data_IF_007611382199
#
_entry.id   IF_007611382199
#
_cell.length_a   1.000
_cell.length_b   1.000
_cell.length_c   1.000
_cell.angle_alpha   90.00
_cell.angle_beta   90.00
_cell.angle_gamma   90.00
#
_symmetry.space_group_name_H-M   'P 1'
#
loop_
_entity.id
_entity.type
_entity.pdbx_description
1 polymer ?
#
# COMPACT_ATOMS: atom_id res chain seq x y z
N UNK A 1 8.17 4.22 -44.73
CA UNK A 1 7.24 5.48 -44.15
C UNK A 1 6.75 4.33 -42.53
N UNK A 2 7.61 4.08 -41.93
CA UNK A 2 7.41 3.53 -40.48
C UNK A 2 6.73 4.52 -40.14
N UNK A 3 5.69 3.67 -39.57
CA UNK A 3 4.74 4.50 -38.32
C UNK A 3 4.82 4.38 -36.75
N UNK A 4 5.18 5.09 -36.31
CA UNK A 4 5.78 5.60 -35.12
C UNK A 4 4.49 4.99 -34.35
N UNK A 5 4.03 4.02 -34.04
CA UNK A 5 3.49 3.51 -32.94
C UNK A 5 3.41 4.05 -31.67
N UNK A 6 2.64 5.27 -31.50
CA UNK A 6 2.88 5.81 -29.72
C UNK A 6 2.30 4.91 -28.76
N UNK A 7 3.64 4.76 -27.54
CA UNK A 7 3.80 3.48 -26.82
C UNK A 7 2.29 3.45 -25.97
N UNK A 8 1.29 4.37 -26.17
CA UNK A 8 0.22 5.21 -25.28
C UNK A 8 -1.28 3.92 -26.50
N UNK A 9 -0.61 3.65 -27.00
CA UNK A 9 -2.17 3.33 -28.06
C UNK A 9 -2.15 1.14 -27.85
N UNK A 10 -0.89 0.71 -27.35
CA UNK A 10 -0.75 -0.61 -27.14
C UNK A 10 -1.98 -0.88 -24.92
N UNK A 11 -2.16 0.53 -24.86
CA UNK A 11 -2.88 -0.35 -23.82
C UNK A 11 -4.66 0.01 -23.64
N UNK A 12 -5.15 -0.44 -24.86
CA UNK A 12 -6.42 -0.40 -25.50
C UNK A 12 -6.42 -1.83 -24.97
N UNK A 13 -6.29 -2.64 -24.50
CA UNK A 13 -6.47 -3.78 -24.56
C UNK A 13 -6.71 -4.83 -23.03
N UNK A 14 -5.52 -4.19 -22.36
CA UNK A 14 -5.75 -4.51 -20.73
C UNK A 14 -7.03 -4.20 -19.11
N UNK A 15 -8.29 -5.04 -19.65
CA UNK A 15 -8.87 -4.05 -17.60
C UNK A 15 -7.51 -3.68 -16.91
N UNK A 16 -7.65 -2.63 -16.68
CA UNK A 16 -6.56 -2.28 -15.37
C UNK A 16 -7.12 -3.10 -14.04
N UNK A 17 -5.99 -3.07 -13.13
CA UNK A 17 -6.06 -3.52 -12.20
C UNK A 17 -6.20 -2.41 -11.00
N UNK A 18 -6.67 -2.59 -10.12
CA UNK A 18 -6.83 -1.49 -8.72
C UNK A 18 -6.93 -2.10 -7.55
N UNK A 19 -5.78 -2.23 -6.95
CA UNK A 19 -5.82 -3.21 -5.91
C UNK A 19 -6.05 -1.99 -4.58
N UNK A 20 -7.27 -2.26 -4.08
CA UNK A 20 -8.31 -1.01 -2.71
C UNK A 20 -8.10 -1.67 -1.53
N UNK A 21 -7.63 -1.16 -0.07
CA UNK A 21 -8.42 -1.70 1.42
C UNK A 21 -9.40 -0.78 1.64
N UNK A 22 -10.42 -1.54 2.40
CA UNK A 22 -11.31 -0.91 3.48
C UNK A 22 -11.03 -0.56 4.87
N UNK A 23 -10.94 0.52 5.05
CA UNK A 23 -10.56 0.86 6.64
C UNK A 23 -11.84 1.47 7.43
N UNK A 24 -11.68 1.56 8.60
CA UNK A 24 -13.06 2.25 9.49
C UNK A 24 -13.09 1.80 10.74
N UNK A 25 -14.31 1.94 11.71
CA UNK A 25 -14.24 1.51 12.89
C UNK A 25 -15.15 0.47 12.74
N UNK A 26 -15.15 -0.36 13.96
CA UNK A 26 -16.21 -1.57 14.22
C UNK A 26 -17.44 -0.88 13.86
N UNK A 27 -18.57 -0.95 13.32
CA UNK A 27 -19.62 -0.67 13.05
C UNK A 27 -20.16 -0.05 11.96
N UNK A 28 -18.78 0.83 11.56
CA UNK A 28 -18.79 1.61 10.21
C UNK A 28 -19.45 1.10 9.06
N UNK A 29 -19.66 -0.07 9.03
CA UNK A 29 -20.75 -0.76 7.79
C UNK A 29 -19.66 -1.34 6.95
N UNK A 30 -18.52 -1.79 7.02
CA UNK A 30 -17.28 -1.77 6.45
C UNK A 30 -17.51 -3.63 5.26
N UNK A 31 -17.96 -4.35 6.65
CA UNK A 31 -18.14 -5.62 5.20
C UNK A 31 -19.80 -5.63 4.74
N UNK A 32 -20.44 -4.30 5.03
CA UNK A 32 -21.56 -4.55 4.29
C UNK A 32 -21.74 -3.36 3.33
N UNK A 33 -20.95 -2.64 3.22
CA UNK A 33 -20.09 -2.16 1.46
C UNK A 33 -19.55 -3.13 1.00
N UNK A 34 -18.87 -3.68 1.25
CA UNK A 34 -18.06 -5.04 0.19
C UNK A 34 -19.33 -5.88 0.25
N UNK A 35 -20.22 -6.72 1.05
CA UNK A 35 -21.01 -7.27 0.22
C UNK A 35 -22.02 -6.79 -0.53
N UNK A 36 -22.57 -5.10 -0.47
CA UNK A 36 -23.57 -4.56 -1.57
C UNK A 36 -22.59 -4.29 -2.72
N UNK A 37 -21.01 -4.15 -2.43
CA UNK A 37 -20.34 -3.94 -4.07
C UNK A 37 -20.44 -5.34 -5.02
N UNK A 38 -20.00 -6.90 -3.89
CA UNK A 38 -20.15 -7.65 -5.07
C UNK A 38 -21.21 -8.30 -5.25
N UNK A 39 -22.39 -8.02 -4.18
CA UNK A 39 -23.91 -8.02 -4.71
C UNK A 39 -24.43 -7.24 -6.06
N UNK A 40 -24.31 -6.07 -6.00
CA UNK A 40 -24.84 -5.06 -7.29
C UNK A 40 -23.88 -5.13 -7.88
N UNK A 41 -22.53 -5.97 -8.36
CA UNK A 41 -21.51 -5.99 -9.36
C UNK A 41 -21.70 -7.15 -10.17
N UNK A 42 -22.87 -7.85 -9.38
CA UNK A 42 -23.04 -9.41 -10.09
C UNK A 42 -22.11 -10.33 -9.94
N UNK A 43 -21.00 -9.96 -9.18
CA UNK A 43 -19.73 -10.90 -8.95
C UNK A 43 -19.86 -12.15 -7.94
N UNK A 44 -21.13 -12.30 -7.50
CA UNK A 44 -21.69 -13.02 -6.70
C UNK A 44 -22.21 -14.63 -7.27
N UNK A 45 -21.65 -15.48 -6.96
CA UNK A 45 -22.77 -16.71 -8.10
C UNK A 45 -23.94 -16.96 -7.05
N UNK A 46 -25.10 -16.71 -7.85
CA UNK A 46 -26.39 -17.06 -7.62
C UNK A 46 -26.72 -17.68 -5.99
N UNK A 47 -25.92 -18.94 -6.30
CA UNK A 47 -26.26 -20.17 -5.55
C UNK A 47 -25.41 -19.38 -3.71
N UNK A 48 -24.49 -18.49 -3.93
CA UNK A 48 -24.12 -17.81 -2.54
C UNK A 48 -24.99 -17.05 -2.28
N UNK A 49 -25.82 -16.23 -2.85
CA UNK A 49 -26.63 -15.16 -2.51
C UNK A 49 -27.97 -15.58 -1.72
N UNK A 50 -28.15 -17.52 -2.41
CA UNK A 50 -29.47 -17.79 -1.77
C UNK A 50 -28.99 -18.86 -0.27
N UNK A 51 -27.98 -18.69 -0.29
CA UNK A 51 -26.58 -19.50 0.99
C UNK A 51 -27.12 -18.23 2.48
N UNK A 52 -26.54 -17.15 1.44
CA UNK A 52 -26.81 -15.90 2.77
C UNK A 52 -28.11 -15.61 3.11
N UNK A 53 -29.27 -15.67 2.36
CA UNK A 53 -30.56 -15.32 2.53
C UNK A 53 -31.00 -16.43 3.46
N UNK A 54 -30.83 -17.62 3.00
CA UNK A 54 -31.39 -18.64 4.17
C UNK A 54 -30.71 -18.58 5.42
N UNK A 55 -29.09 -17.99 5.60
CA UNK A 55 -28.76 -17.92 6.99
C UNK A 55 -29.04 -16.67 7.78
N UNK A 56 -29.78 -15.51 7.05
CA UNK A 56 -30.07 -14.41 7.80
C UNK A 56 -31.07 -14.57 7.94
N UNK A 57 -32.33 -15.05 7.21
CA UNK A 57 -33.68 -16.03 7.72
C UNK A 57 -33.67 -16.64 9.02
N UNK A 58 -32.46 -17.60 8.73
CA UNK A 58 -32.44 -18.47 9.75
C UNK A 58 -31.81 -17.58 11.60
N UNK A 59 -31.29 -16.42 11.17
CA UNK A 59 -31.15 -15.61 12.31
C UNK A 59 -31.89 -14.64 12.74
N UNK A 60 -33.26 -14.66 12.16
CA UNK A 60 -34.22 -13.71 12.14
C UNK A 60 -34.08 -12.27 11.56
N UNK A 61 -33.26 -11.90 10.52
CA UNK A 61 -33.61 -10.76 9.89
C UNK A 61 -34.49 -10.93 8.47
N UNK A 62 -35.23 -9.82 8.23
CA UNK A 62 -36.04 -10.08 7.09
C UNK A 62 -35.42 -9.65 5.87
N UNK A 63 -33.94 -8.90 5.67
CA UNK A 63 -33.72 -8.65 4.80
C UNK A 63 -31.75 -9.33 4.59
N UNK A 64 -31.41 -9.53 3.47
CA UNK A 64 -30.22 -10.64 3.28
C UNK A 64 -28.72 -9.71 4.19
N UNK A 65 -28.47 -10.10 4.79
CA UNK A 65 -27.42 -10.08 5.67
C UNK A 65 -26.23 -10.20 5.02
N UNK A 66 -25.67 -9.22 3.82
CA UNK A 66 -24.42 -9.32 3.26
C UNK A 66 -23.31 -9.20 3.59
N UNK A 67 -23.24 -8.58 4.79
CA UNK A 67 -21.78 -9.46 5.17
C UNK A 67 -20.79 -10.60 5.63
N UNK A 68 -22.38 -11.38 5.61
CA UNK A 68 -22.05 -12.88 5.67
C UNK A 68 -21.51 -13.44 4.28
N UNK A 69 -21.72 -12.78 3.40
CA UNK A 69 -20.42 -12.82 2.38
C UNK A 69 -18.98 -12.99 2.50
N UNK A 70 -18.61 -11.52 3.17
CA UNK A 70 -17.16 -11.59 3.87
C UNK A 70 -16.41 -11.86 5.11
N UNK A 71 -17.22 -12.68 5.90
CA UNK A 71 -16.95 -13.15 7.36
C UNK A 71 -16.34 -14.36 7.18
N UNK A 72 -15.57 -14.58 6.49
CA UNK A 72 -14.89 -15.65 6.58
C UNK A 72 -14.40 -17.20 7.68
N UNK A 73 -14.04 -16.48 8.86
CA UNK A 73 -13.88 -17.42 9.62
C UNK A 73 -15.38 -17.26 10.50
N UNK A 74 -15.00 -18.93 12.00
CA UNK A 74 -16.20 -18.93 12.08
C UNK A 74 -16.06 -18.06 13.70
N UNK A 75 -15.19 -17.45 14.56
CA UNK A 75 -15.01 -16.36 15.08
C UNK A 75 -15.43 -14.95 14.46
N UNK A 76 -14.93 -14.63 13.40
CA UNK A 76 -15.56 -13.25 13.05
C UNK A 76 -17.02 -13.28 12.82
N UNK A 77 -17.60 -14.46 12.52
CA UNK A 77 -19.52 -14.61 12.46
C UNK A 77 -19.55 -14.94 13.66
N UNK A 78 -18.95 -15.60 15.06
CA UNK A 78 -19.91 -15.43 15.99
C UNK A 78 -19.37 -14.27 16.64
N UNK A 79 -18.72 -13.44 16.50
CA UNK A 79 -18.30 -11.99 17.22
C UNK A 79 -18.71 -10.44 16.08
N UNK A 80 -18.74 -11.09 15.29
CA UNK A 80 -19.58 -9.72 13.81
C UNK A 80 -18.48 -9.03 13.54
N UNK A 81 -17.41 -9.21 13.61
CA UNK A 81 -15.73 -8.18 13.21
C UNK A 81 -15.20 -9.53 12.66
N UNK A 82 -14.38 -8.25 11.19
CA UNK A 82 -13.22 -8.97 10.58
C UNK A 82 -12.40 -9.21 11.64
N UNK A 83 -11.60 -10.09 11.70
CA UNK A 83 -10.37 -10.64 12.27
C UNK A 83 -8.69 -10.50 11.73
N UNK A 84 -9.32 -10.98 10.53
CA UNK A 84 -8.05 -11.24 9.33
C UNK A 84 -7.98 -10.38 8.44
N UNK A 85 -6.97 -10.33 6.99
CA UNK A 85 -7.27 -9.61 6.07
C UNK A 85 -7.88 -10.32 5.04
N UNK A 86 -9.17 -10.54 4.87
CA UNK A 86 -9.92 -11.02 3.43
C UNK A 86 -9.47 -10.18 2.01
N UNK A 87 -8.97 -11.03 1.34
CA UNK A 87 -8.55 -10.92 -0.51
C UNK A 87 -9.87 -11.59 -1.17
N UNK A 88 -10.53 -10.32 -1.43
CA UNK A 88 -11.89 -10.08 -2.37
C UNK A 88 -11.71 -9.64 -4.04
N UNK A 89 -12.13 -10.99 -4.90
CA UNK A 89 -11.78 -10.37 -6.46
C UNK A 89 -12.95 -10.06 -7.40
N UNK A 90 -13.16 -9.14 -7.65
CA UNK A 90 -14.48 -8.41 -8.61
C UNK A 90 -14.10 -8.04 -9.48
N UNK A 91 -14.89 -8.03 -10.76
CA UNK A 91 -14.89 -7.44 -11.97
C UNK A 91 -15.44 -6.62 -12.19
N UNK A 92 -15.50 -5.55 -13.30
CA UNK A 92 -16.84 -4.40 -13.94
C UNK A 92 -16.32 -4.66 -15.04
N UNK A 93 -17.52 -4.20 -16.09
CA UNK A 93 -16.56 -4.16 -17.52
C UNK A 93 -15.63 -3.71 -17.91
N UNK A 94 -15.03 -2.52 -16.95
CA UNK A 94 -14.00 -1.35 -17.49
C UNK A 94 -13.05 -1.68 -16.51
N UNK A 95 -13.03 -2.51 -15.66
CA UNK A 95 -12.05 -3.10 -14.34
C UNK A 95 -12.00 -3.70 -13.45
N UNK A 96 -11.07 -4.40 -13.10
CA UNK A 96 -10.41 -5.45 -12.40
C UNK A 96 -10.02 -4.88 -10.94
N UNK A 97 -10.92 -5.68 -9.86
CA UNK A 97 -10.49 -4.93 -8.33
C UNK A 97 -10.01 -6.40 -7.55
N UNK A 98 -8.93 -5.90 -6.66
CA UNK A 98 -8.55 -6.61 -5.72
C UNK A 98 -8.78 -6.15 -4.18
N UNK A 99 -9.80 -6.29 -3.57
CA UNK A 99 -9.85 -5.78 -2.16
C UNK A 99 -9.54 -6.56 -1.31
N UNK A 100 -8.82 -5.64 -0.31
CA UNK A 100 -8.51 -6.33 0.80
C UNK A 100 -9.52 -5.68 2.10
N UNK A 101 -10.26 -6.47 2.78
CA UNK A 101 -11.45 -6.33 3.76
C UNK A 101 -10.21 -5.81 5.21
N UNK A 102 -9.97 -5.25 5.46
CA UNK A 102 -9.28 -5.02 6.77
C UNK A 102 -9.74 -4.76 7.95
N UNK A 103 -9.08 -5.28 9.30
CA UNK A 103 -9.87 -5.53 10.57
C UNK A 103 -10.08 -3.78 10.85
N UNK A 104 -11.30 -3.42 11.65
CA UNK A 104 -11.46 -2.11 12.21
C UNK A 104 -11.04 -2.16 13.41
N UNK A 105 -10.47 -2.91 14.35
CA UNK A 105 -10.68 -3.10 15.90
C UNK A 105 -9.05 -2.83 15.72
N UNK A 106 -8.85 -1.78 17.07
CA UNK A 106 -7.19 -1.36 17.80
C UNK A 106 -6.14 -2.42 17.46
N UNK A 107 -6.38 -3.74 17.95
CA UNK A 107 -6.14 -4.82 18.35
C UNK A 107 -5.17 -5.47 16.51
N UNK A 108 -5.36 -4.51 15.47
CA UNK A 108 -5.51 -5.39 14.34
C UNK A 108 -4.88 -4.13 13.24
N UNK A 109 -4.31 -3.08 13.80
CA UNK A 109 -3.00 -2.52 12.94
C UNK A 109 -2.45 -3.30 12.45
N UNK A 110 -1.64 -3.72 12.67
CA UNK A 110 -0.86 -5.20 11.73
C UNK A 110 -1.44 -5.42 10.78
N UNK A 111 -2.88 -5.51 10.68
CA UNK A 111 -3.57 -6.08 9.95
C UNK A 111 -4.00 -5.19 8.39
N UNK A 112 -4.25 -3.77 8.99
CA UNK A 112 -3.99 -2.83 8.05
C UNK A 112 -2.89 -2.53 7.18
N UNK A 113 -1.57 -2.70 8.48
CA UNK A 113 -0.56 -2.42 7.68
C UNK A 113 0.14 -3.47 6.58
N UNK A 114 -0.72 -4.59 6.57
CA UNK A 114 -0.80 -5.76 5.69
C UNK A 114 -0.93 -5.30 4.49
N UNK A 115 -2.67 -5.26 4.42
CA UNK A 115 -3.72 -4.75 3.67
C UNK A 115 -3.30 -3.78 2.79
N UNK A 116 -3.14 -2.77 3.37
CA UNK A 116 -2.82 -1.43 3.13
C UNK A 116 -1.28 -1.15 2.22
N UNK A 117 -0.59 -1.62 2.80
CA UNK A 117 1.00 -2.05 2.33
C UNK A 117 0.80 -1.76 0.55
N UNK A 118 0.04 -2.74 0.24
CA UNK A 118 -0.03 -3.00 -1.56
C UNK A 118 -1.33 -2.21 -2.06
N UNK A 119 -1.66 -1.75 -1.26
CA UNK A 119 -3.15 -1.12 -1.97
C UNK A 119 -2.82 0.33 -2.76
N UNK A 120 -3.37 0.78 -3.88
CA UNK A 120 -3.33 1.86 -4.63
C UNK A 120 -3.91 3.03 -4.04
N UNK A 121 -5.48 2.28 -3.07
CA UNK A 121 -6.33 3.30 -2.71
C UNK A 121 -7.00 2.74 -1.89
N UNK A 122 -7.29 3.14 -0.48
CA UNK A 122 -7.87 3.05 1.03
C UNK A 122 -9.29 3.76 0.94
N UNK A 123 -10.40 3.29 0.94
CA UNK A 123 -11.49 3.23 1.46
C UNK A 123 -11.83 3.59 3.03
N UNK A 124 -12.05 4.83 3.20
CA UNK A 124 -11.92 5.40 4.96
C UNK A 124 -13.30 5.54 5.62
N UNK A 125 -14.17 4.27 5.92
CA UNK A 125 -15.73 4.64 6.13
C UNK A 125 -15.63 5.23 7.74
N UNK A 126 -16.94 5.26 7.73
CA UNK A 126 -16.99 6.49 8.70
C UNK A 126 -18.55 7.18 8.57
N UNK A 127 -19.05 6.11 10.53
CA UNK A 127 -20.66 6.44 10.72
C UNK A 127 -20.96 7.87 10.66
N UNK A 128 -21.72 8.40 9.89
CA UNK A 128 -22.14 9.19 10.21
C UNK A 128 -23.19 10.30 11.26
N UNK A 129 -23.59 9.15 12.06
CA UNK A 129 -24.24 9.86 13.74
C UNK A 129 -22.88 9.47 14.55
N UNK A 130 -21.34 9.04 14.60
CA UNK A 130 -20.82 9.40 15.06
C UNK A 130 -19.70 10.44 14.68
N UNK A 131 -19.66 10.47 13.53
CA UNK A 131 -18.33 11.48 12.95
C UNK A 131 -17.33 10.95 12.82
N UNK A 132 -15.74 11.70 12.77
CA UNK A 132 -14.92 11.26 12.87
C UNK A 132 -14.21 10.71 14.26
N UNK A 133 -14.14 9.44 14.52
CA UNK A 133 -13.92 9.42 15.86
C UNK A 133 -12.24 8.68 15.59
N UNK A 134 -11.82 8.45 16.78
CA UNK A 134 -9.74 8.07 17.17
C UNK A 134 -9.77 6.95 16.13
N UNK A 135 -10.64 5.86 15.93
CA UNK A 135 -10.33 4.71 15.28
C UNK A 135 -10.13 5.27 13.72
N UNK A 136 -10.86 6.67 13.50
CA UNK A 136 -10.83 7.00 11.78
C UNK A 136 -9.51 7.56 11.55
N UNK A 137 -9.17 8.42 12.19
CA UNK A 137 -8.29 8.95 12.48
C UNK A 137 -6.96 8.11 12.26
N UNK A 138 -7.18 7.26 13.80
CA UNK A 138 -5.72 5.81 13.12
C UNK A 138 -5.57 5.56 11.79
N UNK A 139 -6.61 5.16 11.30
CA UNK A 139 -6.62 4.01 10.10
C UNK A 139 -6.08 5.30 8.79
N UNK A 140 -6.52 6.71 9.22
CA UNK A 140 -6.11 7.66 8.03
C UNK A 140 -4.51 8.20 8.44
N UNK A 141 -4.09 7.81 9.52
CA UNK A 141 -2.46 8.27 9.99
C UNK A 141 -1.89 7.23 9.42
N UNK A 142 -2.40 5.48 9.12
CA UNK A 142 -1.68 4.44 8.84
C UNK A 142 -1.38 4.40 7.35
N UNK A 143 -2.55 4.92 6.50
CA UNK A 143 -2.60 5.15 5.40
C UNK A 143 -1.93 6.22 4.46
N UNK A 144 -1.86 6.81 5.26
CA UNK A 144 -1.22 8.45 4.75
C UNK A 144 0.81 7.72 5.34
N UNK A 145 0.98 6.79 6.56
CA UNK A 145 2.16 6.23 6.40
C UNK A 145 2.73 5.15 5.45
N UNK A 146 1.74 4.59 5.05
CA UNK A 146 2.10 4.02 3.89
C UNK A 146 2.16 4.25 2.53
N UNK A 147 1.83 5.81 2.67
CA UNK A 147 1.42 6.43 1.03
C UNK A 147 0.69 5.51 0.23
N UNK A 148 -0.26 5.01 1.08
CA UNK A 148 -1.67 5.13 -0.02
C UNK A 148 -2.14 6.14 -0.82
N UNK A 149 -1.80 5.81 -2.35
CA UNK A 149 -1.90 7.16 -3.17
C UNK A 149 -3.17 7.32 -3.49
N UNK A 150 -4.30 7.39 -3.06
CA UNK A 150 -5.56 7.73 -3.01
C UNK A 150 -6.30 7.40 -2.15
N UNK A 151 -6.84 8.21 -0.83
CA UNK A 151 -7.69 8.38 -0.08
C UNK A 151 -9.38 8.45 -0.38
N UNK A 152 -10.04 7.80 -0.10
CA UNK A 152 -11.82 7.71 -0.18
C UNK A 152 -12.09 7.77 1.28
N UNK A 153 -12.96 8.55 1.65
CA UNK A 153 -13.89 9.47 2.62
C UNK A 153 -15.50 8.62 2.02
N UNK A 154 -15.77 7.54 3.04
CA UNK A 154 -16.98 6.93 2.38
C UNK A 154 -17.84 7.33 3.65
N UNK A 155 -19.00 8.22 3.95
CA UNK A 155 -19.62 8.52 4.97
C UNK A 155 -20.88 8.08 5.03
N UNK A 156 -21.15 6.76 5.97
CA UNK A 156 -21.99 5.54 5.86
C UNK A 156 -23.25 6.28 6.59
N UNK A 157 -24.32 5.41 6.85
CA UNK A 157 -25.44 5.21 7.30
C UNK A 157 -26.21 6.94 6.99
N UNK A 158 -26.26 7.27 5.92
CA UNK A 158 -26.88 8.61 5.65
C UNK A 158 -28.61 8.31 6.03
N UNK A 159 -28.99 7.42 5.51
CA UNK A 159 -30.10 6.97 6.05
C UNK A 159 -30.99 6.77 7.50
N UNK A 160 -29.70 6.98 8.33
CA UNK A 160 -29.98 7.20 10.07
C UNK A 160 -29.77 8.49 10.39
N UNK A 161 -29.37 9.49 9.28
CA UNK A 161 -29.60 10.97 9.62
C UNK A 161 -30.23 11.26 8.70
N UNK A 162 -31.47 11.07 8.24
CA UNK A 162 -32.72 11.69 7.22
C UNK A 162 -31.63 12.22 5.95
N UNK A 163 -30.54 11.76 5.42
CA UNK A 163 -29.82 12.17 4.67
C UNK A 163 -29.00 13.68 4.16
N UNK A 164 -28.90 14.07 5.82
CA UNK A 164 -28.84 15.81 5.97
C UNK A 164 -27.66 16.05 5.48
N UNK A 165 -27.30 17.10 4.29
CA UNK A 165 -26.33 17.54 3.49
C UNK A 165 -25.35 18.30 4.32
N UNK A 166 -25.94 19.08 6.16
CA UNK A 166 -24.85 19.80 6.68
C UNK A 166 -24.42 18.68 7.70
N UNK A 167 -24.88 17.46 7.45
CA UNK A 167 -24.33 16.07 8.90
C UNK A 167 -22.74 15.80 7.71
N UNK A 168 -23.00 15.86 6.55
CA UNK A 168 -22.12 14.79 5.48
C UNK A 168 -20.94 16.09 5.42
N UNK A 169 -21.27 17.31 5.22
CA UNK A 169 -20.44 18.58 5.16
C UNK A 169 -19.72 18.99 5.90
N UNK A 170 -19.89 18.58 7.39
CA UNK A 170 -19.31 18.78 8.77
C UNK A 170 -18.02 17.33 8.92
N UNK A 171 -18.49 16.30 8.65
CA UNK A 171 -17.46 15.08 8.73
C UNK A 171 -16.53 14.95 7.45
N UNK A 172 -16.98 15.84 6.48
CA UNK A 172 -15.82 16.04 4.95
C UNK A 172 -15.24 16.49 5.31
N UNK A 173 -15.47 17.80 5.87
CA UNK A 173 -14.23 19.24 6.65
C UNK A 173 -13.79 19.03 7.59
N UNK A 174 -13.89 18.14 8.72
CA UNK A 174 -13.22 17.87 9.59
C UNK A 174 -12.16 16.67 9.03
N UNK A 175 -12.65 15.71 8.65
CA UNK A 175 -11.57 14.44 7.90
C UNK A 175 -10.65 15.02 6.72
N UNK A 176 -10.87 16.15 5.84
CA UNK A 176 -9.84 16.88 5.07
C UNK A 176 -8.89 17.49 5.71
N UNK A 177 -10.02 18.17 6.77
CA UNK A 177 -7.99 18.85 7.55
C UNK A 177 -7.59 18.35 8.16
N UNK A 178 -7.70 17.08 8.89
CA UNK A 178 -7.43 16.11 9.37
C UNK A 178 -5.70 15.21 8.84
N UNK A 179 -6.44 14.65 7.23
CA UNK A 179 -5.88 14.28 6.35
C UNK A 179 -4.91 14.95 5.37
N UNK A 180 -5.08 16.23 5.67
CA UNK A 180 -4.38 16.96 4.93
C UNK A 180 -3.20 17.74 6.05
N UNK A 181 -3.10 17.55 7.34
CA UNK A 181 -1.59 17.53 8.16
C UNK A 181 -0.99 16.46 8.09
N UNK A 182 -1.93 15.09 7.61
CA UNK A 182 -0.64 14.09 7.34
C UNK A 182 -0.27 14.16 6.13
N UNK A 183 -0.52 15.26 5.27
CA UNK A 183 0.27 15.14 3.84
C UNK A 183 -0.47 14.23 2.98
N UNK A 184 -2.03 14.34 3.36
CA UNK A 184 -2.55 13.82 2.07
C UNK A 184 -3.51 14.91 1.55
N UNK A 185 -3.27 15.34 0.25
CA UNK A 185 -3.74 16.80 0.00
C UNK A 185 -5.24 16.37 -0.53
N UNK A 186 -5.27 15.29 -1.20
CA UNK A 186 -6.52 14.97 -2.12
C UNK A 186 -7.76 13.91 -1.52
N UNK A 187 -8.74 14.57 -1.19
CA UNK A 187 -9.75 12.93 -0.33
C UNK A 187 -11.13 13.61 -1.29
N UNK A 188 -11.30 12.20 -1.98
CA UNK A 188 -13.00 12.17 -2.38
C UNK A 188 -13.68 11.68 -1.04
N UNK A 189 -14.64 12.43 -1.31
CA UNK A 189 -15.88 12.21 0.17
C UNK A 189 -17.01 12.05 -0.68
N UNK A 190 -17.47 10.68 -0.53
CA UNK A 190 -18.78 10.16 -1.13
C UNK A 190 -19.58 9.74 0.10
N UNK A 191 -21.49 10.63 0.08
CA UNK A 191 -21.87 10.22 1.24
C UNK A 191 -23.05 8.96 0.68
N UNK A 192 -22.59 7.72 1.44
CA UNK A 192 -23.49 6.33 0.87
C UNK A 192 -24.33 6.40 2.01
N UNK A 193 -25.54 5.36 1.65
CA UNK A 193 -25.74 3.86 2.93
C UNK A 193 -25.67 2.61 2.10
N UNK A 194 -24.52 1.94 2.60
CA UNK A 194 -24.32 0.64 2.38
C UNK A 194 -25.37 -0.35 2.88
N UNK A 195 -26.48 -0.19 3.14
CA UNK A 195 -27.50 -0.86 3.66
C UNK A 195 -28.42 -0.31 2.83
N UNK A 196 -29.05 0.87 2.19
CA UNK A 196 -30.20 1.30 1.54
C UNK A 196 -29.53 1.11 -0.28
N UNK A 197 -28.25 1.16 -0.43
CA UNK A 197 -28.13 1.01 -1.58
C UNK A 197 -27.12 2.66 -1.97
N UNK A 198 -27.44 3.27 -1.66
CA UNK A 198 -27.50 4.92 -1.93
C UNK A 198 -25.61 5.23 -2.32
N UNK A 199 -25.72 5.70 -3.58
CA UNK A 199 -24.28 6.22 -4.01
C UNK A 199 -23.28 5.26 -3.88
N UNK A 200 -23.58 3.49 -4.03
CA UNK A 200 -22.42 2.43 -3.56
C UNK A 200 -22.29 2.12 -5.38
N UNK A 201 -23.05 1.60 -5.79
CA UNK A 201 -23.15 1.66 -7.40
C UNK A 201 -24.10 2.51 -8.28
N UNK A 202 -25.09 2.54 -8.35
CA UNK A 202 -26.00 3.63 -8.48
C UNK A 202 -25.88 4.73 -7.51
N UNK A 203 -26.18 6.21 -8.11
CA UNK A 203 -26.60 7.16 -7.70
C UNK A 203 -27.81 7.29 -7.06
N UNK A 204 -28.06 8.32 -5.64
CA UNK A 204 -28.69 8.62 -4.87
C UNK A 204 -29.87 9.26 -5.23
N UNK A 205 -30.93 8.58 -5.24
CA UNK A 205 -32.04 9.60 -5.12
C UNK A 205 -32.80 10.47 -3.78
N UNK A 206 -31.99 10.25 -2.85
CA UNK A 206 -32.34 10.71 -1.33
C UNK A 206 -31.89 11.86 -1.94
N UNK A 207 -30.53 12.13 -1.80
CA UNK A 207 -29.25 12.81 -2.22
C UNK A 207 -29.19 13.59 -3.36
N UNK A 208 -30.04 14.80 -3.77
CA UNK A 208 -30.12 15.61 -4.87
C UNK A 208 -29.22 16.38 -4.88
N UNK A 209 -28.88 16.63 -3.74
CA UNK A 209 -27.48 17.82 -3.31
C UNK A 209 -26.13 17.57 -3.87
N UNK A 210 -25.54 16.15 -3.51
CA UNK A 210 -24.85 15.46 -4.19
C UNK A 210 -24.53 15.24 -5.41
N UNK A 211 -23.67 15.86 -6.12
CA UNK A 211 -22.86 16.06 -7.32
C UNK A 211 -22.07 14.71 -8.01
N UNK A 212 -21.40 14.64 -6.69
CA UNK A 212 -20.14 13.62 -6.92
C UNK A 212 -20.35 12.11 -7.42
N UNK A 213 -19.36 11.50 -7.76
CA UNK A 213 -19.40 10.09 -8.40
C UNK A 213 -20.15 9.06 -7.20
N UNK A 214 -20.25 7.75 -7.32
CA UNK A 214 -20.88 6.96 -6.67
C UNK A 214 -19.47 6.10 -6.42
N UNK A 215 -19.22 5.35 -5.06
CA UNK A 215 -18.03 4.31 -5.05
C UNK A 215 -17.80 3.53 -6.14
N UNK A 216 -18.40 3.22 -6.81
CA UNK A 216 -17.93 2.11 -7.66
C UNK A 216 -17.31 2.75 -9.13
N UNK A 217 -18.01 3.75 -9.49
CA UNK A 217 -17.66 4.86 -9.89
C UNK A 217 -16.48 5.38 -10.27
N UNK A 218 -15.98 6.20 -8.56
CA UNK A 218 -14.98 7.04 -8.61
C UNK A 218 -13.58 5.04 -8.92
N UNK A 219 -13.59 4.29 -8.28
CA UNK A 219 -13.54 3.18 -8.21
C UNK A 219 -12.86 2.53 -9.62
N UNK A 220 -13.99 3.16 -10.36
CA UNK A 220 -13.51 1.97 -12.03
C UNK A 220 -12.85 3.65 -12.58
N UNK A 221 -12.56 4.80 -12.27
CA UNK A 221 -11.90 5.71 -12.63
C UNK A 221 -10.81 6.44 -12.22
N UNK A 222 -10.77 5.60 -11.03
CA UNK A 222 -9.27 6.35 -10.24
C UNK A 222 -7.51 5.88 -10.94
N UNK A 223 -6.65 6.68 -11.16
CA UNK A 223 -6.04 6.62 -11.87
C UNK A 223 -4.81 5.58 -11.07
N UNK A 224 -4.40 4.77 -11.82
CA UNK A 224 -3.33 3.52 -10.88
C UNK A 224 -2.18 3.22 -11.14
N UNK A 225 -1.93 3.81 -12.79
CA UNK A 225 -0.71 3.58 -13.20
C UNK A 225 -0.23 5.02 -13.00
N UNK A 226 0.91 5.21 -12.37
CA UNK A 226 1.69 5.99 -12.32
C UNK A 226 2.07 5.84 -13.36
N UNK A 227 2.54 7.25 -14.31
CA UNK A 227 3.46 6.80 -15.42
C UNK A 227 4.71 6.36 -15.02
N UNK A 228 5.36 5.30 -15.23
CA UNK A 228 7.03 5.09 -15.08
C UNK A 228 8.19 5.94 -15.57
N UNK A 229 7.83 6.64 -16.50
CA UNK A 229 8.76 7.85 -16.63
C UNK A 229 9.36 8.64 -15.56
N UNK A 230 8.36 9.14 -14.89
CA UNK A 230 8.49 9.85 -14.08
C UNK A 230 9.48 9.09 -13.02
N UNK A 231 9.42 8.21 -12.07
CA UNK A 231 10.49 6.94 -11.29
C UNK A 231 11.49 7.14 -12.23
N UNK A 232 12.59 6.93 -11.12
CA UNK A 232 14.13 6.20 -11.61
C UNK A 232 14.14 4.87 -11.55
N UNK A 233 14.91 4.54 -12.58
CA UNK A 233 14.49 2.90 -12.83
C UNK A 233 15.19 1.97 -11.56
N UNK A 234 14.85 0.98 -11.16
CA UNK A 234 15.38 0.38 -10.56
C UNK A 234 15.33 -1.27 -10.64
N UNK A 235 16.19 -2.03 -10.89
CA UNK A 235 16.37 -3.04 -11.56
C UNK A 235 16.77 -4.48 -10.74
N UNK A 236 15.88 -4.91 -9.32
CA UNK A 236 16.28 -5.94 -8.63
C UNK A 236 16.83 -7.12 -9.16
N UNK A 237 17.98 -7.60 -8.89
CA UNK A 237 18.37 -8.77 -9.47
C UNK A 237 18.03 -9.86 -9.33
N UNK A 238 16.77 -10.86 -9.95
CA UNK A 238 16.68 -12.14 -8.99
C UNK A 238 17.50 -12.94 -9.11
N UNK A 239 17.53 -13.56 -10.62
CA UNK A 239 18.56 -14.53 -11.20
C UNK A 239 19.68 -14.60 -12.39
N UNK A 240 20.50 -15.06 -12.32
CA UNK A 240 21.85 -14.92 -13.73
C UNK A 240 21.72 -16.12 -14.19
N UNK A 241 20.90 -15.77 -15.72
CA UNK A 241 20.78 -16.82 -16.46
C UNK A 241 22.30 -16.88 -17.35
N UNK A 242 23.03 -18.15 -17.07
CA UNK A 242 24.33 -18.45 -17.73
C UNK A 242 23.62 -20.12 -18.71
N UNK A 243 23.14 -20.28 -19.64
CA UNK A 243 22.59 -21.70 -20.09
C UNK A 243 23.68 -22.82 -19.88
N UNK A 244 25.32 -21.99 -20.76
CA UNK A 244 26.25 -22.64 -20.71
C UNK A 244 26.52 -23.78 -21.67
N UNK A 245 25.46 -23.88 -22.82
CA UNK A 245 25.29 -24.37 -23.95
C UNK A 245 26.49 -24.38 -25.08
N UNK A 246 26.74 -24.93 -26.18
CA UNK A 246 27.55 -24.72 -27.57
C UNK A 246 26.95 -23.59 -28.03
N UNK A 247 26.05 -23.58 -28.24
CA UNK A 247 25.14 -22.39 -28.91
C UNK A 247 25.32 -20.94 -27.85
N UNK A 248 25.34 -20.73 -26.88
CA UNK A 248 25.25 -20.12 -25.69
C UNK A 248 26.30 -19.77 -24.92
N UNK A 249 27.56 -20.39 -24.80
CA UNK A 249 29.00 -20.41 -24.42
C UNK A 249 28.85 -19.22 -23.41
N UNK A 250 29.15 -18.10 -23.84
CA UNK A 250 29.26 -16.57 -23.03
C UNK A 250 28.04 -15.95 -22.69
N UNK A 251 26.90 -16.64 -22.58
CA UNK A 251 25.82 -16.09 -22.70
C UNK A 251 25.33 -15.79 -21.11
N UNK A 252 25.32 -14.49 -21.18
CA UNK A 252 24.96 -13.94 -19.38
C UNK A 252 23.39 -12.64 -19.37
N UNK A 253 22.59 -13.13 -19.21
CA UNK A 253 21.09 -12.66 -18.72
C UNK A 253 20.80 -12.18 -17.16
N UNK A 254 20.77 -11.50 -16.77
CA UNK A 254 20.10 -10.62 -15.60
C UNK A 254 18.47 -10.90 -15.63
N UNK A 255 17.78 -11.61 -15.15
CA UNK A 255 16.60 -11.68 -15.05
C UNK A 255 15.90 -11.21 -13.51
N UNK A 256 14.62 -10.62 -13.77
CA UNK A 256 14.29 -9.85 -12.52
C UNK A 256 13.56 -8.76 -13.14
N UNK A 257 12.13 -8.41 -12.25
CA UNK A 257 11.33 -8.00 -11.93
C UNK A 257 11.46 -6.28 -11.64
N UNK A 258 11.38 -5.38 -13.06
CA UNK A 258 11.35 -4.09 -13.06
C UNK A 258 10.31 -3.06 -11.75
N UNK A 259 11.43 -2.48 -10.78
CA UNK A 259 10.72 -2.44 -9.09
C UNK A 259 9.98 -0.78 -10.03
N UNK A 260 10.37 0.03 -10.44
CA UNK A 260 10.04 0.89 -10.75
C UNK A 260 11.18 1.75 -12.04
N UNK A 261 10.18 3.10 -12.87
CA UNK A 261 11.16 3.31 -13.83
C UNK A 261 10.97 2.81 -15.22
N UNK A 262 11.61 3.20 -16.04
CA UNK A 262 12.01 2.14 -17.78
C UNK A 262 13.46 1.93 -17.81
N UNK A 263 13.35 1.21 -18.46
CA UNK A 263 15.29 0.38 -18.88
C UNK A 263 15.12 0.61 -20.36
N UNK A 264 16.13 1.07 -20.98
CA UNK A 264 16.24 1.55 -22.50
C UNK A 264 17.17 0.56 -23.36
N UNK A 265 17.81 -0.22 -23.87
CA UNK A 265 18.35 -0.37 -24.95
C UNK A 265 19.44 1.08 -25.14
N UNK A 266 20.46 0.71 -24.69
CA UNK A 266 21.96 1.87 -24.57
C UNK A 266 21.96 2.70 -23.28
N UNK A 267 21.17 2.33 -22.59
CA UNK A 267 21.30 3.06 -21.08
C UNK A 267 22.46 2.41 -20.34
N UNK A 268 23.14 3.81 -19.98
CA UNK A 268 23.99 3.85 -19.40
C UNK A 268 23.42 3.41 -17.44
N UNK A 269 24.06 2.28 -17.30
CA UNK A 269 23.84 1.96 -16.24
C UNK A 269 25.03 1.45 -14.61
N UNK A 270 24.45 1.59 -13.60
CA UNK A 270 25.11 1.09 -12.48
C UNK A 270 24.90 0.13 -11.87
N UNK A 271 25.83 -0.86 -11.15
CA UNK A 271 25.57 -1.93 -10.51
C UNK A 271 25.84 -1.72 -9.55
N UNK A 272 24.70 -1.74 -8.50
CA UNK A 272 24.73 -1.85 -6.70
C UNK A 272 25.10 -3.16 -6.03
N UNK A 273 25.90 -3.21 -5.03
CA UNK A 273 26.45 -2.09 -3.93
C UNK A 273 28.05 -2.06 -4.95
N UNK A 274 28.33 -2.45 -5.80
CA UNK A 274 29.47 -2.17 -6.72
C UNK A 274 30.06 -0.99 -7.10
N UNK A 275 29.44 -0.26 -7.18
CA UNK A 275 29.30 0.89 -7.60
C UNK A 275 29.41 1.06 -9.37
N UNK A 276 29.79 -0.51 -10.08
CA UNK A 276 30.61 -0.74 -11.58
C UNK A 276 29.48 -0.14 -12.39
N UNK A 277 29.90 0.31 -13.26
CA UNK A 277 28.96 0.95 -14.66
C UNK A 277 29.33 0.34 -15.68
N UNK A 278 27.61 0.21 -16.42
CA UNK A 278 28.05 -0.54 -18.21
C UNK A 278 27.23 -0.27 -18.87
N UNK A 279 26.32 -0.75 -20.02
CA UNK A 279 25.49 0.10 -20.81
C UNK A 279 24.27 -1.10 -21.27
N UNK A 280 23.39 -1.14 -20.88
CA UNK A 280 22.16 -1.93 -21.48
C UNK A 280 22.44 -2.70 -22.80
N UNK A 281 22.54 -3.61 -23.17
CA UNK A 281 22.86 -3.98 -24.96
C UNK A 281 21.48 -4.54 -25.58
N UNK A 282 20.78 -5.59 -24.78
CA UNK A 282 19.37 -5.86 -25.00
C UNK A 282 18.32 -5.78 -23.48
N UNK A 283 17.25 -5.86 -24.21
CA UNK A 283 16.22 -6.33 -23.23
C UNK A 283 15.40 -7.36 -23.80
N UNK A 284 14.59 -8.47 -22.77
CA UNK A 284 13.68 -9.29 -23.39
C UNK A 284 12.90 -9.56 -22.12
N UNK A 285 11.67 -9.17 -23.13
CA UNK A 285 10.51 -9.46 -22.35
C UNK A 285 9.41 -10.83 -22.49
N UNK A 286 9.61 -11.84 -21.84
CA UNK A 286 8.65 -13.24 -21.92
C UNK A 286 9.67 -13.54 -22.98
N UNK A 287 11.05 -13.82 -23.41
CA UNK A 287 11.64 -14.09 -24.39
C UNK A 287 11.56 -13.47 -26.03
N UNK A 288 10.75 -12.52 -25.30
CA UNK A 288 11.11 -11.72 -26.97
C UNK A 288 11.75 -10.16 -26.88
N UNK A 289 12.78 -9.76 -27.36
CA UNK A 289 13.57 -8.92 -28.05
C UNK A 289 13.01 -7.42 -27.85
N UNK A 290 13.05 -6.48 -26.87
CA UNK A 290 12.54 -5.46 -26.80
C UNK A 290 13.21 -3.97 -26.55
N UNK A 291 13.01 -2.78 -27.45
CA UNK A 291 14.07 -1.66 -26.88
C UNK A 291 13.74 -1.33 -25.36
N UNK A 292 12.71 -1.30 -25.22
CA UNK A 292 12.73 -0.76 -23.54
C UNK A 292 11.42 -1.72 -23.40
N UNK A 293 11.68 -1.57 -21.60
CA UNK A 293 10.86 -2.12 -20.87
C UNK A 293 10.55 -1.05 -19.69
N UNK A 294 9.46 -1.44 -18.83
CA UNK A 294 9.24 -0.57 -17.59
C UNK A 294 8.91 -1.38 -16.55
N UNK A 295 8.86 -0.95 -15.74
CA UNK A 295 7.72 -1.22 -14.28
C UNK A 295 6.62 -1.28 -14.43
N UNK A 296 5.63 -2.58 -13.99
CA UNK A 296 6.32 -3.92 -12.95
C UNK A 296 6.67 -5.07 -13.76
N UNK A 297 7.59 -5.05 -15.36
CA UNK A 297 7.65 -5.93 -16.36
C UNK A 297 8.44 -6.92 -15.47
N UNK A 298 8.67 -8.15 -15.71
CA UNK A 298 9.81 -9.22 -15.71
C UNK A 298 10.25 -9.10 -17.32
N UNK A 299 11.97 -9.29 -16.55
CA UNK A 299 12.90 -8.95 -18.19
C UNK A 299 13.77 -9.60 -17.78
N UNK A 300 14.93 -10.09 -19.06
CA UNK A 300 16.05 -10.38 -18.46
C UNK A 300 16.67 -9.31 -19.47
N UNK A 301 17.66 -8.68 -18.92
CA UNK A 301 19.02 -7.78 -19.43
C UNK A 301 19.85 -8.24 -19.28
N UNK A 302 20.66 -8.31 -20.97
CA UNK A 302 22.30 -7.98 -21.06
C UNK A 302 22.86 -6.60 -20.89
N UNK A 303 24.15 -7.31 -20.33
CA UNK A 303 25.19 -5.70 -20.30
C UNK A 303 26.48 -5.90 -21.53
N UNK A 304 26.84 -4.64 -21.49
CA UNK A 304 27.77 -4.90 -22.62
C UNK A 304 28.79 -4.81 -21.83
N UNK A 305 29.32 -5.23 -20.68
CA UNK A 305 30.29 -5.61 -19.84
C UNK A 305 30.33 -6.36 -18.99
N UNK A 306 31.10 -7.55 -19.01
CA UNK A 306 30.90 -8.65 -18.21
C UNK A 306 31.21 -8.15 -16.92
N UNK A 307 30.43 -7.76 -16.00
CA UNK A 307 30.32 -7.62 -14.48
C UNK A 307 29.78 -8.47 -13.70
N UNK A 308 30.20 -8.75 -12.71
CA UNK A 308 30.35 -9.44 -11.53
C UNK A 308 28.82 -9.00 -10.58
N UNK A 309 28.06 -9.87 -11.54
CA UNK A 309 25.86 -9.36 -10.85
C UNK A 309 25.58 -10.49 -10.22
N UNK A 310 25.28 -10.57 -9.05
CA UNK A 310 24.60 -11.95 -8.19
C UNK A 310 23.02 -11.45 -8.07
N UNK A 311 22.68 -12.32 -7.31
CA UNK A 311 20.95 -12.38 -6.88
C UNK A 311 21.13 -11.23 -5.83
N UNK A 312 20.33 -10.15 -5.63
CA UNK A 312 20.76 -9.39 -4.40
C UNK A 312 20.92 -8.12 -5.18
N UNK A 313 21.96 -7.61 -5.94
CA UNK A 313 22.23 -6.98 -6.96
C UNK A 313 20.99 -5.78 -7.31
N UNK A 314 21.48 -4.92 -7.51
CA UNK A 314 20.37 -3.51 -8.19
C UNK A 314 21.16 -3.01 -8.91
N UNK A 315 20.35 -2.61 -10.43
CA UNK A 315 20.84 -2.11 -11.54
C UNK A 315 19.76 -0.37 -11.62
N UNK A 316 20.26 0.17 -12.03
CA UNK A 316 19.95 1.67 -11.79
C UNK A 316 20.76 2.28 -12.99
N UNK A 317 19.57 3.32 -13.28
CA UNK A 317 20.52 4.18 -14.20
C UNK A 317 21.80 4.94 -13.33
N UNK A 318 23.06 5.72 -14.41
CA UNK A 318 24.42 6.02 -13.67
C UNK A 318 24.35 7.67 -13.09
N UNK A 319 23.08 8.00 -13.73
CA UNK A 319 22.63 9.41 -13.49
C UNK A 319 22.07 9.96 -12.06
N UNK A 320 21.35 8.42 -11.35
CA UNK A 320 20.53 8.71 -10.66
C UNK A 320 20.68 7.26 -9.65
N UNK A 321 21.84 6.69 -9.39
CA UNK A 321 21.86 5.40 -8.19
C UNK A 321 21.51 6.00 -6.99
N UNK A 322 20.72 4.96 -6.39
CA UNK A 322 19.98 4.91 -4.73
C UNK A 322 21.70 5.34 -3.93
N UNK A 323 21.73 5.77 -3.19
CA UNK A 323 22.88 5.95 -2.06
C UNK A 323 22.57 4.68 -1.21
N UNK A 324 24.04 4.20 -1.40
CA UNK A 324 23.99 2.92 -0.48
C UNK A 324 24.94 2.83 1.11
N UNK A 325 24.01 2.24 1.71
CA UNK A 325 24.26 2.69 3.26
C UNK A 325 24.13 1.52 4.28
N UNK A 326 25.12 1.29 5.17
CA UNK A 326 25.10 0.38 6.33
C UNK A 326 24.05 0.54 7.58
N UNK A 327 24.29 1.76 7.49
CA UNK A 327 22.97 2.71 8.64
C UNK A 327 21.94 2.79 7.95
N UNK A 328 20.59 2.31 8.20
CA UNK A 328 19.43 2.00 7.91
C UNK A 328 18.79 3.22 9.23
N UNK A 329 18.05 4.16 8.91
CA UNK A 329 17.13 5.07 9.80
C UNK A 329 15.90 4.28 8.82
N UNK A 330 14.73 4.38 9.68
CA UNK A 330 13.92 3.88 9.38
C UNK A 330 12.60 4.20 10.10
N UNK A 331 11.41 4.20 9.14
CA UNK A 331 10.23 4.02 10.27
C UNK A 331 9.56 2.72 10.30
N UNK A 332 9.11 2.32 10.70
CA UNK A 332 8.34 0.71 11.51
C UNK A 332 7.45 0.41 12.02
N UNK A 333 6.71 -0.56 11.47
CA UNK A 333 5.35 -1.22 12.24
C UNK A 333 6.21 -2.72 12.24
N UNK A 334 5.59 -3.01 13.57
CA UNK A 334 6.18 -4.20 14.68
C UNK A 334 5.07 -5.20 14.08
N UNK A 335 4.72 -6.20 13.85
CA UNK A 335 3.79 -7.29 13.09
C UNK A 335 3.77 -8.52 14.20
N UNK A 336 4.65 -8.89 14.84
CA UNK A 336 4.81 -10.29 15.52
C UNK A 336 4.24 -9.95 16.76
N UNK A 337 3.96 -10.88 17.39
CA UNK A 337 3.71 -10.94 18.80
C UNK A 337 4.92 -10.73 19.66
N UNK A 338 6.11 -11.18 19.44
CA UNK A 338 7.74 -11.40 19.79
C UNK A 338 8.28 -9.74 19.54
N UNK A 339 8.30 -8.68 20.74
CA UNK A 339 8.89 -7.52 20.71
C UNK A 339 10.75 -7.31 19.67
N UNK A 340 10.28 -6.53 19.40
CA UNK A 340 12.14 -5.91 18.45
C UNK A 340 12.06 -5.26 19.39
N UNK A 341 13.51 -5.52 20.11
CA UNK A 341 15.05 -5.21 20.87
C UNK A 341 16.02 -4.62 20.54
N UNK A 342 16.31 -3.65 20.88
CA UNK A 342 17.70 -3.22 20.79
C UNK A 342 18.70 -4.32 21.13
N UNK A 343 19.60 -3.86 20.31
CA UNK A 343 20.64 -5.46 20.20
C UNK A 343 20.30 -6.57 19.53
N UNK A 344 19.14 -6.64 19.05
CA UNK A 344 18.59 -8.24 18.25
C UNK A 344 19.21 -8.18 17.05
N UNK A 345 19.90 -9.19 16.94
CA UNK A 345 20.26 -9.66 15.76
C UNK A 345 18.69 -10.12 14.76
N UNK A 346 18.60 -9.70 13.34
CA UNK A 346 17.40 -9.69 12.44
C UNK A 346 18.11 -10.33 10.92
N UNK A 347 17.24 -10.33 10.41
CA UNK A 347 17.81 -10.27 8.67
C UNK A 347 17.15 -9.56 8.39
N UNK A 348 17.39 -8.66 7.20
CA UNK A 348 17.10 -7.37 6.89
C UNK A 348 16.79 -7.83 5.36
N UNK A 349 15.22 -7.96 4.92
CA UNK A 349 15.50 -8.28 3.74
C UNK A 349 14.35 -7.32 2.61
N UNK A 350 15.87 -6.92 1.48
CA UNK A 350 15.73 -5.57 0.88
C UNK A 350 14.90 -5.89 -0.49
N UNK A 351 14.44 -5.71 -1.41
CA UNK A 351 13.97 -6.65 -2.81
C UNK A 351 14.19 -7.78 -2.55
N UNK A 352 15.16 -8.21 -3.56
CA UNK A 352 15.68 -8.95 -3.68
C UNK A 352 16.91 -9.79 -3.02
N UNK A 353 17.86 -9.30 -1.98
CA UNK A 353 18.85 -9.11 -1.25
C UNK A 353 18.56 -9.34 0.30
N UNK A 354 18.92 -10.28 1.14
CA UNK A 354 18.82 -10.36 2.50
C UNK A 354 19.95 -10.42 3.21
N UNK A 355 20.45 -9.89 4.11
CA UNK A 355 21.54 -9.63 4.69
C UNK A 355 21.42 -9.75 6.25
N UNK A 356 22.57 -10.10 6.95
CA UNK A 356 22.33 -9.99 8.38
C UNK A 356 22.52 -8.27 8.90
N UNK A 357 21.39 -8.14 9.78
CA UNK A 357 21.77 -6.92 10.61
C UNK A 357 21.32 -7.14 12.39
N UNK A 358 21.40 -6.31 12.88
CA UNK A 358 21.84 -5.67 14.29
C UNK A 358 20.69 -4.39 14.20
N UNK A 359 19.57 -4.28 14.99
CA UNK A 359 18.81 -3.39 15.85
C UNK A 359 20.09 -2.66 16.88
N UNK A 360 20.32 -1.38 16.21
CA UNK A 360 21.22 -0.28 17.19
C UNK A 360 20.79 0.01 17.91
N UNK A 361 19.47 0.87 17.17
CA UNK A 361 18.57 1.82 18.05
C UNK A 361 17.24 1.89 18.26
N UNK A 362 16.05 1.93 18.78
CA UNK A 362 15.12 2.32 18.62
C UNK A 362 14.52 3.49 19.19
N UNK A 363 15.12 4.67 18.55
CA UNK A 363 15.00 6.20 19.17
C UNK A 363 13.47 6.69 19.36
N UNK A 364 12.68 6.35 19.21
CA UNK A 364 11.15 6.68 19.17
C UNK A 364 10.00 5.85 18.97
N UNK A 365 8.95 5.77 19.41
CA UNK A 365 7.44 4.88 19.64
C UNK A 365 6.73 6.07 19.05
N UNK A 366 5.70 5.78 17.97
CA UNK A 366 4.62 6.90 17.80
C UNK A 366 3.37 6.70 18.46
N UNK A 367 2.64 7.28 18.39
CA UNK A 367 1.29 6.67 19.06
C UNK A 367 0.38 7.47 17.90
N UNK A 368 -0.27 6.35 17.28
CA UNK A 368 -1.52 6.82 16.29
C UNK A 368 -2.31 8.02 16.57
N UNK A 369 -2.76 7.74 17.92
CA UNK A 369 -4.15 8.80 18.38
C UNK A 369 -4.04 10.33 18.18
N UNK A 370 -2.39 11.00 18.55
CA UNK A 370 -2.15 11.94 18.08
C UNK A 370 -1.10 12.55 17.82
N UNK A 371 -0.34 11.18 16.86
CA UNK A 371 0.88 11.04 16.23
C UNK A 371 2.62 11.56 17.26
N UNK A 372 1.99 11.75 18.45
CA UNK A 372 3.00 11.88 19.36
C UNK A 372 4.29 10.98 19.48
N UNK A 373 5.23 11.36 19.71
CA UNK A 373 6.92 10.71 19.67
C UNK A 373 7.43 10.36 21.39
N UNK A 374 6.58 8.89 21.73
CA UNK A 374 7.36 8.72 23.00
C UNK A 374 9.27 8.20 22.78
N UNK A 375 10.12 8.61 23.32
CA UNK A 375 11.27 8.70 23.17
C UNK A 375 11.77 7.49 23.43
N UNK A 376 13.29 6.79 22.90
CA UNK A 376 13.74 5.52 23.86
C UNK A 376 12.85 4.47 24.37
N UNK A 377 11.74 4.18 23.29
CA UNK A 377 11.07 2.80 24.06
C UNK A 377 12.06 1.71 24.54
N UNK A 378 13.19 1.60 23.70
CA UNK A 378 13.97 0.05 24.52
C UNK A 378 13.60 -1.08 23.45
N UNK A 379 12.17 -1.15 23.29
CA UNK A 379 11.26 -2.52 22.88
C UNK A 379 10.11 -1.59 21.60
N UNK A 380 9.46 -2.40 20.79
CA UNK A 380 8.58 -1.99 20.19
C UNK A 380 7.82 -3.46 20.18
N UNK A 381 6.84 -3.27 20.51
CA UNK A 381 5.34 -4.19 20.72
C UNK A 381 4.56 -4.67 19.32
N UNK A 382 3.61 -5.73 19.23
CA UNK A 382 2.99 -6.01 18.16
C UNK A 382 1.99 -4.66 18.08
N UNK A 383 1.84 -4.58 17.02
CA UNK A 383 1.33 -3.31 16.66
C UNK A 383 1.81 -1.51 16.82
N UNK A 384 3.09 -2.06 17.18
CA UNK A 384 3.53 -0.46 17.56
C UNK A 384 4.37 -0.09 16.30
N UNK A 385 4.08 1.09 16.15
CA UNK A 385 4.80 2.12 14.99
C UNK A 385 5.72 2.57 16.06
N UNK A 386 7.39 3.10 15.13
CA UNK A 386 8.34 3.64 15.43
C UNK A 386 9.43 3.48 14.83
N UNK A 387 10.59 4.65 15.08
CA UNK A 387 12.12 4.82 14.22
C UNK A 387 12.56 3.93 15.16
N UNK A 388 13.79 3.20 13.98
CA UNK A 388 14.55 2.49 14.44
C UNK A 388 15.53 2.73 13.71
N UNK A 389 16.87 2.53 14.27
CA UNK A 389 18.52 2.84 13.38
C UNK A 389 18.47 0.66 13.77
N UNK A 390 19.38 0.46 12.71
CA UNK A 390 19.44 -0.76 11.86
C UNK A 390 21.28 -0.60 11.05
N UNK A 391 21.91 -1.70 11.50
CA UNK A 391 23.53 -1.94 11.16
C UNK A 391 23.12 -3.24 10.06
N UNK A 392 23.48 -2.62 9.08
CA UNK A 392 23.84 -4.08 8.29
C UNK A 392 25.09 -4.64 7.93
N UNK A 393 25.16 -6.17 7.67
CA UNK A 393 26.60 -6.71 7.55
C UNK A 393 26.76 -5.98 6.26
N UNK A 394 26.24 -5.85 5.07
CA UNK A 394 26.72 -5.46 4.09
C UNK A 394 25.79 -3.96 3.37
N UNK A 395 26.47 -3.29 2.67
CA UNK A 395 25.82 -2.25 2.13
C UNK A 395 24.72 -2.63 1.10
N UNK A 396 23.18 -1.66 1.99
CA UNK A 396 22.06 -1.71 1.04
C UNK A 396 21.82 -0.94 0.04
N UNK A 397 21.45 -0.37 -1.28
CA UNK A 397 20.82 0.52 -1.95
C UNK A 397 19.62 0.62 -1.71
N UNK A 398 19.19 1.52 -0.81
CA UNK A 398 18.10 1.82 -0.42
C UNK A 398 17.82 3.38 -0.87
N UNK A 399 16.35 3.29 -0.88
CA UNK A 399 15.46 4.66 -1.69
C UNK A 399 14.80 5.09 -0.30
N UNK A 400 15.17 6.49 -0.02
CA UNK A 400 13.57 6.83 0.67
C UNK A 400 12.47 6.62 0.26
N UNK A 401 11.37 5.87 1.00
CA UNK A 401 10.37 5.89 1.06
C UNK A 401 9.04 6.82 0.28
N UNK A 402 9.86 8.01 0.84
CA UNK A 402 8.63 9.02 -0.03
C UNK A 402 9.12 9.11 -1.04
N UNK A 403 10.15 8.81 -1.63
CA UNK A 403 10.54 8.75 -3.51
C UNK A 403 10.21 7.59 -4.09
N UNK A 404 10.20 6.42 -3.09
CA UNK A 404 10.03 5.07 -3.65
C UNK A 404 9.54 4.22 -2.46
N UNK A 405 8.08 3.63 -2.78
CA UNK A 405 7.57 2.60 -2.04
C UNK A 405 8.26 1.36 -1.95
N UNK A 406 8.51 1.09 -3.33
CA UNK A 406 9.09 -0.26 -3.63
C UNK A 406 10.56 -0.79 -3.48
N UNK A 407 11.49 0.68 -3.22
CA UNK A 407 12.42 0.19 -3.21
C UNK A 407 13.56 1.11 -1.80
N UNK A 408 12.36 1.70 -1.39
CA UNK A 408 11.99 2.07 -0.19
C UNK A 408 11.60 1.03 1.28
N UNK A 409 11.42 0.64 1.28
CA UNK A 409 10.29 -0.99 1.92
C UNK A 409 11.44 -1.97 1.92
N UNK A 410 11.21 -2.25 3.70
CA UNK A 410 11.93 -3.88 3.62
C UNK A 410 11.25 -4.71 4.60
N UNK A 411 11.65 -5.81 5.02
CA UNK A 411 11.04 -6.79 6.38
C UNK A 411 12.29 -6.94 7.42
N UNK A 412 11.89 -7.11 8.64
CA UNK A 412 13.08 -7.56 9.14
C UNK A 412 12.23 -9.05 9.60
N UNK A 413 13.21 -10.12 9.63
CA UNK A 413 12.89 -11.52 9.80
C UNK A 413 13.67 -12.20 11.13
N UNK A 414 13.19 -12.51 11.67
CA UNK A 414 13.83 -13.54 12.83
C UNK A 414 14.78 -14.50 12.02
N UNK A 415 16.18 -14.86 12.47
CA UNK A 415 16.99 -15.59 12.05
C UNK A 415 16.65 -17.08 12.38
N UNK A 416 16.18 -17.30 13.21
CA UNK A 416 15.91 -18.33 13.60
C UNK A 416 15.05 -19.27 13.15
N UNK A 417 13.50 -18.51 12.90
CA UNK A 417 12.78 -19.60 12.38
C UNK A 417 12.15 -18.91 10.85
N UNK A 418 12.57 -17.81 10.33
CA UNK A 418 12.11 -16.58 8.90
C UNK A 418 10.74 -15.79 9.22
N UNK A 419 10.47 -15.95 10.52
CA UNK A 419 9.29 -14.81 11.02
C UNK A 419 9.09 -14.26 10.36
N UNK A 420 8.30 -12.92 9.55
CA UNK A 420 8.05 -11.74 9.25
C UNK A 420 8.20 -11.23 10.59
N UNK A 421 9.34 -9.85 11.59
CA UNK A 421 9.12 -9.83 12.59
C UNK A 421 8.57 -8.25 12.60
N UNK A 422 8.92 -7.49 11.55
CA UNK A 422 8.82 -6.18 11.31
C UNK A 422 8.58 -5.48 9.13
N UNK A 423 7.91 -4.40 9.58
CA UNK A 423 7.80 -3.90 8.35
C UNK A 423 8.68 -2.37 8.51
N UNK A 424 9.54 -2.41 7.30
CA UNK A 424 10.11 -1.18 7.25
C UNK A 424 9.90 -0.16 6.52
N UNK A 425 10.18 0.95 6.45
CA UNK A 425 9.96 2.51 5.75
C UNK A 425 11.03 3.10 5.66
N UNK A 426 12.06 3.14 4.77
CA UNK A 426 13.59 4.05 4.75
C UNK A 426 12.92 5.33 4.98
N UNK A 427 13.88 6.02 5.71
CA UNK A 427 13.87 7.22 5.92
C UNK A 427 12.74 7.36 7.19
N UNK A 428 11.98 8.97 7.61
CA UNK A 428 10.90 9.40 8.42
C UNK A 428 9.44 9.52 7.35
N UNK A 429 8.66 8.81 7.42
CA UNK A 429 7.65 8.42 6.83
C UNK A 429 6.18 9.47 7.00
N UNK A 430 6.42 10.24 7.77
CA UNK A 430 5.62 11.71 7.92
C UNK A 430 5.94 12.73 6.80
N UNK A 431 5.83 13.17 6.36
CA UNK A 431 6.59 14.41 5.75
C UNK A 431 7.07 15.25 6.62
N UNK A 432 8.39 15.61 6.39
CA UNK A 432 8.64 16.81 7.69
C UNK A 432 7.90 18.35 8.11
N UNK A 433 6.07 18.10 7.89
CA UNK A 433 5.15 18.67 8.15
C UNK A 433 5.04 18.51 10.09
N UNK A 434 5.47 17.63 10.33
CA UNK A 434 5.48 17.45 12.00
C UNK A 434 6.04 17.98 12.22
N UNK A 435 7.40 18.42 12.08
CA UNK A 435 8.92 19.46 12.96
C UNK A 435 8.20 21.08 12.28
N UNK A 436 7.30 21.61 11.50
CA UNK A 436 7.15 22.62 11.41
C UNK A 436 6.33 22.79 12.36
N UNK A 437 5.16 22.06 12.81
CA UNK A 437 3.98 21.99 13.66
C UNK A 437 4.33 22.20 15.13
N UNK A 438 5.71 21.54 15.53
CA UNK A 438 6.33 21.41 16.74
C UNK A 438 7.29 22.65 16.86
N UNK A 439 7.86 23.09 15.37
CA UNK A 439 8.49 24.56 15.70
C UNK A 439 8.08 25.38 15.99
N UNK A 440 6.52 25.71 15.26
CA UNK A 440 5.56 26.80 15.82
C UNK A 440 5.02 26.75 17.10
N UNK A 441 5.07 25.25 17.66
CA UNK A 441 4.63 25.32 19.26
C UNK A 441 5.86 25.66 20.15
N UNK A 442 6.47 25.76 19.91
CA UNK A 442 7.92 26.55 20.78
C UNK A 442 8.15 27.67 20.45
N UNK A 443 7.95 28.20 19.51
CA UNK A 443 8.20 29.77 19.06
C UNK A 443 7.18 30.65 20.18
N UNK A 444 5.85 30.23 20.05
CA UNK A 444 4.89 31.04 20.76
C UNK A 444 5.25 30.56 22.24
N UNK A 445 6.21 29.87 23.30
CA UNK A 445 6.12 29.85 24.38
C UNK A 445 7.39 30.77 24.58
N UNK A 446 7.77 31.58 24.06
CA UNK A 446 9.37 32.31 24.02
C UNK A 446 8.69 34.31 24.73
N UNK A 447 7.44 34.31 24.35
CA UNK A 447 7.04 35.75 24.26
C UNK A 447 6.51 35.98 25.45
N UNK A 448 6.86 36.19 26.85
CA UNK A 448 6.30 36.71 28.03
C UNK A 448 7.22 37.61 29.05
N UNK A 449 7.66 38.56 28.80
CA UNK A 449 7.88 39.35 29.57
C UNK A 449 7.14 40.76 30.14
#
# INVERSE_FOLDING_TARGET
MSTIVDPVDVAATATSLLRFATAGSVDDGKSTLVGRLLHDSKSVLADQLEAVERASLGRGQEAPDLALLTDGLRAEREQGITIDVAYRYFATPRRRFILADTPGHVQYTRNMVTGASTAELAVVLVDARNGVVEQTRRHAAVAALLRVPHVVLAVNKMDLVDYAEPVFAAIAEEFTAYAASLGVPEITAIPISALAGDNVVTPSTNMDWYGGPTVLEHLETVPVVADPSEDPARFPVQYVIRPQTPELPDYRGYAGQIASGVLRVGDAVTVLPSGRTSTIEALDVLGQAVDVAWAPQSVTVRLADDLDISRGDLIAPAAAPPATTQDVEATVCHVADRPLKTGQRVLLKHTTRTVKAIVKDIPSRLTLDDLSQHPAPGELAANDIGRVVLRTAEPLALDPYADSRRTGSFLLIDPADGTTLTAGMAGSAFAEAAEAAAAHADDDAEWDF
#
